data_IF_800980173404
#
_entry.id   IF_800980173404
#
_cell.length_a   1.000
_cell.length_b   1.000
_cell.length_c   1.000
_cell.angle_alpha   90.00
_cell.angle_beta   90.00
_cell.angle_gamma   90.00
#
_symmetry.space_group_name_H-M   'P 1'
#
loop_
_entity.id
_entity.type
_entity.pdbx_description
1 polymer ?
#
# COMPACT_ATOMS: atom_id res chain seq x y z
N UNK A 1 -19.83 -26.78 1.50
CA UNK A 1 -19.18 -25.44 1.91
C UNK A 1 -18.53 -26.43 3.54
N UNK A 2 -17.05 -26.25 3.70
CA UNK A 2 -16.59 -26.59 5.00
C UNK A 2 -16.07 -25.32 5.56
N UNK A 3 -16.07 -24.81 6.90
CA UNK A 3 -15.61 -23.94 7.48
C UNK A 3 -14.24 -24.69 8.12
N UNK A 4 -13.46 -24.01 8.38
CA UNK A 4 -11.88 -24.23 8.83
C UNK A 4 -11.53 -23.26 10.29
N UNK A 5 -11.65 -23.30 11.52
CA UNK A 5 -10.65 -22.87 12.33
C UNK A 5 -9.61 -22.50 11.88
N UNK A 6 -8.81 -21.83 11.85
CA UNK A 6 -7.35 -21.07 12.12
C UNK A 6 -6.56 -21.43 13.31
N UNK A 7 -7.37 -20.66 14.16
CA UNK A 7 -6.93 -20.44 15.51
C UNK A 7 -7.72 -20.98 16.25
N UNK A 8 -7.82 -21.61 18.30
CA UNK A 8 -6.20 -22.68 17.78
C UNK A 8 -5.95 -23.38 17.24
N UNK A 9 -4.77 -23.42 16.42
CA UNK A 9 -4.25 -24.58 15.90
C UNK A 9 -2.92 -24.85 16.18
N UNK A 10 -2.43 -25.42 16.34
CA UNK A 10 -0.79 -25.90 16.44
C UNK A 10 -0.33 -25.99 15.31
N UNK A 11 -0.36 -24.60 14.18
CA UNK A 11 1.06 -24.98 13.51
C UNK A 11 1.97 -24.55 13.48
N UNK A 12 3.26 -25.15 13.35
CA UNK A 12 4.62 -24.30 14.03
C UNK A 12 4.99 -23.29 13.70
N UNK A 13 5.22 -22.30 14.53
CA UNK A 13 5.66 -21.03 14.53
C UNK A 13 6.69 -20.55 13.27
N UNK A 14 6.41 -19.50 13.24
CA UNK A 14 7.74 -18.88 12.13
C UNK A 14 8.16 -17.73 13.10
N UNK A 15 9.63 -18.48 13.05
CA UNK A 15 10.55 -17.30 14.17
C UNK A 15 11.38 -16.42 12.99
N UNK A 16 11.11 -15.33 13.21
CA UNK A 16 11.37 -14.34 11.98
C UNK A 16 13.19 -13.99 12.25
N UNK A 17 13.41 -15.09 13.43
CA UNK A 17 14.89 -14.52 13.41
C UNK A 17 15.80 -15.71 12.99
N UNK A 18 15.01 -17.16 13.22
CA UNK A 18 15.73 -18.32 13.17
C UNK A 18 15.40 -18.43 10.97
N UNK A 19 14.39 -17.87 10.79
CA UNK A 19 13.44 -18.29 9.15
C UNK A 19 13.71 -17.04 8.29
N UNK A 20 14.58 -16.31 8.03
CA UNK A 20 14.02 -15.16 7.53
C UNK A 20 13.94 -15.66 5.97
N UNK A 21 14.11 -16.43 5.42
CA UNK A 21 13.99 -17.50 3.80
C UNK A 21 12.38 -17.49 3.89
N UNK A 22 11.96 -18.22 5.07
CA UNK A 22 10.27 -18.84 4.64
C UNK A 22 9.35 -17.23 4.46
N UNK A 23 10.18 -16.07 5.70
CA UNK A 23 9.39 -15.27 5.72
C UNK A 23 9.09 -14.00 4.46
N UNK A 24 10.24 -13.76 3.35
CA UNK A 24 10.77 -13.58 1.94
C UNK A 24 9.77 -14.71 1.03
N UNK A 25 9.82 -15.65 1.15
CA UNK A 25 8.80 -16.35 0.28
C UNK A 25 7.22 -16.19 0.34
N UNK A 26 6.93 -16.02 1.45
CA UNK A 26 5.44 -15.71 2.16
C UNK A 26 5.47 -14.82 1.23
N UNK A 27 5.69 -13.70 1.53
CA UNK A 27 5.44 -12.32 0.79
C UNK A 27 5.88 -11.99 -0.42
N UNK A 28 6.75 -12.55 -1.21
CA UNK A 28 6.98 -12.59 -2.28
C UNK A 28 6.20 -12.47 -3.44
N UNK A 29 6.17 -11.94 -4.22
CA UNK A 29 5.02 -11.33 -5.30
C UNK A 29 5.80 -11.01 -6.53
N UNK A 30 7.37 -10.80 -6.39
CA UNK A 30 7.93 -10.83 -7.66
C UNK A 30 7.83 -11.90 -8.93
N UNK A 31 6.79 -13.23 -9.17
CA UNK A 31 6.47 -14.03 -9.77
C UNK A 31 5.54 -13.27 -10.44
N UNK A 32 4.82 -12.46 -10.40
CA UNK A 32 3.85 -11.16 -11.34
C UNK A 32 5.01 -10.35 -12.02
N UNK A 33 4.94 -10.55 -13.28
CA UNK A 33 5.29 -9.67 -13.93
C UNK A 33 5.18 -7.88 -14.24
N UNK A 34 3.74 -8.08 -14.26
CA UNK A 34 3.55 -6.78 -13.67
C UNK A 34 2.44 -7.23 -12.89
N UNK A 35 2.32 -5.98 -11.67
CA UNK A 35 1.29 -6.35 -10.75
C UNK A 35 1.10 -5.02 -10.07
N UNK A 36 -0.03 -5.01 -9.50
CA UNK A 36 -0.23 -3.55 -8.41
C UNK A 36 -0.87 -4.01 -7.20
N UNK A 37 -0.30 -3.61 -5.79
CA UNK A 37 -0.22 -3.92 -4.80
C UNK A 37 -0.56 -2.75 -3.95
N UNK A 38 -1.21 -3.41 -2.78
CA UNK A 38 -1.86 -1.95 -1.39
C UNK A 38 -1.41 -2.77 -0.53
N UNK A 39 -0.59 -1.98 0.63
CA UNK A 39 -0.36 -2.33 1.76
C UNK A 39 -1.02 -1.65 2.56
N UNK A 40 -1.75 -1.94 3.48
CA UNK A 40 -2.46 -1.03 4.75
C UNK A 40 -1.91 -1.81 6.24
N UNK A 41 -2.41 -0.78 7.21
CA UNK A 41 -2.43 -0.95 8.67
C UNK A 41 -3.84 -0.60 8.88
N UNK A 42 -4.77 -1.03 9.71
CA UNK A 42 -5.40 -1.03 10.66
C UNK A 42 -5.67 -1.73 11.73
N UNK A 43 -6.97 -0.83 12.78
CA UNK A 43 -7.02 -1.26 14.02
C UNK A 43 -8.29 -2.30 13.54
N UNK A 44 -8.60 -2.88 15.06
CA UNK A 44 -9.96 -3.97 14.26
C UNK A 44 -11.29 -3.29 14.09
N UNK A 45 -11.07 -2.48 14.08
CA UNK A 45 -12.58 -1.50 13.49
C UNK A 45 -12.29 -0.96 12.17
N UNK A 46 -11.41 -0.85 11.96
CA UNK A 46 -10.52 -0.52 10.51
C UNK A 46 -9.97 1.02 10.24
N UNK A 47 -9.75 1.51 11.51
CA UNK A 47 -8.81 3.05 11.43
C UNK A 47 -7.56 2.31 10.87
N UNK A 48 -7.72 3.67 9.82
CA UNK A 48 -6.29 3.58 9.55
C UNK A 48 -4.65 4.00 9.97
N UNK A 49 -5.50 5.03 11.32
CA UNK A 49 -4.66 5.77 11.97
C UNK A 49 -5.25 5.45 13.65
N UNK A 50 -4.02 5.70 14.18
CA UNK A 50 -3.77 5.26 15.68
C UNK A 50 -4.16 6.39 16.53
N UNK A 51 -4.28 6.80 17.91
CA UNK A 51 -4.54 8.02 19.08
C UNK A 51 -3.96 9.09 18.71
N UNK A 52 -2.64 8.92 17.94
CA UNK A 52 -1.60 9.95 17.62
C UNK A 52 -2.00 10.44 15.90
N UNK A 53 -3.42 9.98 15.53
CA UNK A 53 -3.66 10.01 13.57
C UNK A 53 -2.73 9.95 13.31
N UNK A 54 -1.75 8.77 13.53
CA UNK A 54 -0.47 8.42 12.51
C UNK A 54 -0.76 6.86 12.09
N UNK A 55 -0.11 5.98 10.94
CA UNK A 55 -0.26 4.63 11.62
C UNK A 55 1.11 4.10 12.18
N UNK A 56 1.51 5.08 12.90
CA UNK A 56 2.78 4.64 13.66
C UNK A 56 2.41 3.87 14.85
N UNK A 57 1.67 4.39 15.55
CA UNK A 57 0.75 3.81 16.81
C UNK A 57 -0.07 2.52 16.65
N UNK A 58 -0.46 1.92 15.45
CA UNK A 58 -1.04 1.30 15.16
C UNK A 58 -0.09 -0.25 14.12
N UNK A 59 1.32 0.25 14.45
CA UNK A 59 2.35 -0.82 13.38
C UNK A 59 3.21 -1.32 15.15
N UNK A 60 3.97 -2.26 14.50
CA UNK A 60 4.92 -2.94 15.67
C UNK A 60 5.93 -3.04 14.89
N UNK A 61 7.64 -3.54 15.33
CA UNK A 61 8.36 -3.64 14.77
C UNK A 61 8.40 -5.12 14.00
N UNK A 62 7.72 -6.20 14.23
CA UNK A 62 7.13 -7.11 13.28
C UNK A 62 6.28 -6.59 11.82
N UNK A 63 5.63 -5.52 12.03
CA UNK A 63 4.91 -5.43 11.09
C UNK A 63 6.02 -4.27 9.74
N UNK A 64 6.62 -3.83 10.56
CA UNK A 64 7.87 -2.65 9.87
C UNK A 64 8.84 -4.17 9.19
N UNK A 65 8.74 -4.56 9.76
CA UNK A 65 9.91 -6.51 9.19
C UNK A 65 9.28 -6.74 7.82
N UNK A 66 7.66 -7.23 7.81
CA UNK A 66 7.28 -7.30 6.73
C UNK A 66 6.77 -6.32 5.65
N UNK A 67 6.72 -5.61 6.74
CA UNK A 67 6.53 -4.03 5.42
C UNK A 67 8.05 -3.83 4.32
N UNK A 68 8.86 -4.09 5.23
CA UNK A 68 10.66 -4.52 4.33
C UNK A 68 10.82 -5.52 3.12
N UNK A 69 9.80 -6.55 3.33
CA UNK A 69 9.73 -7.57 2.80
C UNK A 69 9.09 -7.16 1.21
N UNK A 70 7.92 -6.88 2.00
CA UNK A 70 6.88 -6.56 0.68
C UNK A 70 7.42 -5.53 -0.20
N UNK A 71 8.11 -4.27 0.05
CA UNK A 71 9.01 -3.63 -0.70
C UNK A 71 9.80 -3.85 -1.22
N UNK A 72 10.54 -5.31 -1.02
CA UNK A 72 11.68 -5.77 -1.98
C UNK A 72 11.41 -6.23 -3.29
N UNK A 73 9.93 -6.37 -3.32
CA UNK A 73 9.76 -7.02 -4.85
C UNK A 73 9.04 -5.45 -5.63
N UNK A 74 8.75 -4.24 -5.25
CA UNK A 74 8.15 -3.57 -5.64
C UNK A 74 9.30 -2.66 -6.67
N UNK A 75 9.08 -2.17 -7.71
CA UNK A 75 9.60 -1.33 -8.62
C UNK A 75 9.68 0.27 -7.90
N UNK A 76 8.53 0.70 -7.36
CA UNK A 76 7.59 1.97 -7.02
C UNK A 76 6.83 1.83 -6.05
N UNK A 77 6.84 2.52 -4.57
CA UNK A 77 6.49 2.58 -3.89
C UNK A 77 5.62 3.93 -3.66
N UNK A 78 3.76 3.72 -3.78
CA UNK A 78 3.08 5.09 -4.08
C UNK A 78 3.12 5.45 -2.64
N UNK A 79 3.13 6.78 -2.43
CA UNK A 79 2.46 7.26 -1.15
C UNK A 79 1.72 8.44 -1.63
N UNK A 80 0.81 9.32 -0.94
CA UNK A 80 0.02 10.71 -1.21
C UNK A 80 0.92 11.36 -0.27
N UNK A 81 0.74 12.98 -0.69
CA UNK A 81 2.39 13.73 -0.75
C UNK A 81 1.21 13.80 1.07
N UNK A 82 -0.12 14.17 1.65
CA UNK A 82 -0.09 14.24 2.98
C UNK A 82 0.27 13.22 3.81
N UNK A 83 -0.16 11.96 3.88
CA UNK A 83 0.53 10.97 4.61
C UNK A 83 2.22 11.34 4.38
N UNK A 84 3.11 10.88 3.16
CA UNK A 84 4.23 11.45 3.29
C UNK A 84 4.93 12.45 4.21
N UNK A 85 3.96 13.53 4.68
CA UNK A 85 4.74 14.84 5.18
C UNK A 85 3.87 14.16 6.92
N UNK A 86 2.95 13.53 7.16
CA UNK A 86 2.65 13.81 8.21
C UNK A 86 3.32 12.23 9.15
N UNK A 87 4.12 11.49 8.01
CA UNK A 87 4.65 10.59 8.69
C UNK A 87 6.41 10.39 8.41
N UNK A 88 6.75 11.70 8.43
CA UNK A 88 8.44 11.74 7.66
C UNK A 88 9.06 10.60 6.84
N UNK A 89 8.13 10.62 5.86
CA UNK A 89 8.37 9.09 4.78
C UNK A 89 9.36 9.45 4.41
N UNK A 90 10.59 8.37 4.03
CA UNK A 90 11.67 8.42 3.30
C UNK A 90 11.78 7.12 2.28
N UNK A 91 12.73 7.69 1.40
CA UNK A 91 12.90 6.76 0.07
C UNK A 91 13.22 5.56 0.53
N UNK A 92 12.44 4.59 0.09
CA UNK A 92 12.75 3.15 -0.11
C UNK A 92 14.02 2.74 -0.54
N UNK A 93 14.59 1.41 -0.07
CA UNK A 93 15.77 1.21 0.00
C UNK A 93 16.58 0.33 -0.82
N UNK A 94 15.65 0.20 -1.98
CA UNK A 94 14.93 -0.88 -3.38
C UNK A 94 14.10 -0.57 -4.55
N UNK A 95 13.61 0.45 -3.62
CA UNK A 95 12.49 1.09 -4.72
C UNK A 95 12.29 2.22 -4.86
N UNK A 96 11.70 3.17 -6.13
CA UNK A 96 12.04 4.46 -6.44
C UNK A 96 10.70 4.93 -5.48
N UNK A 97 10.19 5.95 -4.89
CA UNK A 97 9.59 6.40 -4.34
C UNK A 97 9.07 7.29 -5.28
N UNK A 98 7.52 7.11 -5.13
CA UNK A 98 6.30 7.84 -5.57
C UNK A 98 5.66 8.82 -4.97
N UNK A 99 5.23 9.95 -5.28
CA UNK A 99 4.34 10.88 -4.37
C UNK A 99 3.36 11.36 -5.71
N UNK A 100 2.15 10.99 -4.83
CA UNK A 100 0.78 11.73 -5.40
C UNK A 100 0.17 12.59 -4.58
N UNK A 101 0.05 13.68 -5.24
CA UNK A 101 -0.20 15.38 -5.19
C UNK A 101 -1.33 15.50 -6.47
N UNK A 102 -2.46 16.53 -5.94
CA UNK A 102 -3.28 17.35 -6.44
C UNK A 102 -2.91 18.92 -6.18
N UNK A 103 -2.18 19.12 -5.14
CA UNK A 103 -2.60 20.59 -4.59
C UNK A 103 -0.97 21.14 -4.69
N UNK A 104 0.11 19.81 -5.41
CA UNK A 104 1.49 20.57 -5.70
C UNK A 104 2.55 20.56 -4.43
N UNK A 105 1.70 20.52 -3.14
CA UNK A 105 2.07 20.55 -1.76
C UNK A 105 2.83 19.11 -1.89
N UNK A 106 4.46 19.51 -2.17
CA UNK A 106 5.28 18.50 -1.52
C UNK A 106 5.54 18.05 -0.26
N UNK A 107 6.04 16.82 -0.06
CA UNK A 107 6.67 16.39 1.84
C UNK A 107 7.85 17.12 1.78
N UNK A 108 8.53 17.60 2.49
CA UNK A 108 9.87 17.70 2.87
C UNK A 108 10.88 16.52 3.02
N UNK A 109 10.44 15.61 2.17
CA UNK A 109 11.18 14.74 2.31
C UNK A 109 12.95 14.66 1.41
N UNK A 110 13.75 14.34 2.26
CA UNK A 110 14.98 14.30 1.57
C UNK A 110 14.94 14.35 -0.20
N UNK A 111 14.62 15.38 -0.91
CA UNK A 111 14.93 14.99 -2.48
C UNK A 111 17.10 14.85 -3.24
N UNK A 112 17.33 15.01 -1.68
CA UNK A 112 18.52 14.79 -2.09
C UNK A 112 19.22 13.28 -2.33
N UNK A 113 18.21 12.05 -2.14
CA UNK A 113 18.19 10.91 -2.74
C UNK A 113 18.17 10.77 -3.97
N UNK A 114 18.01 11.45 -4.66
CA UNK A 114 18.27 12.34 -6.49
C UNK A 114 16.67 11.52 -7.05
N UNK A 115 17.69 10.69 -8.23
CA UNK A 115 16.50 9.84 -9.30
C UNK A 115 15.46 9.24 -9.04
N UNK A 116 15.67 8.71 -7.82
CA UNK A 116 14.71 7.61 -7.17
C UNK A 116 13.47 8.35 -6.70
N UNK A 117 12.94 10.01 -7.00
CA UNK A 117 11.93 10.09 -6.52
C UNK A 117 11.42 10.74 -8.04
N UNK A 118 9.73 10.31 -7.83
CA UNK A 118 9.16 10.53 -8.92
C UNK A 118 7.58 11.10 -8.46
N UNK A 119 7.03 12.32 -8.91
CA UNK A 119 5.58 12.66 -8.34
C UNK A 119 5.08 12.87 -9.24
N UNK A 120 3.42 12.24 -9.19
CA UNK A 120 2.91 12.13 -9.94
C UNK A 120 1.70 13.40 -9.91
N UNK A 121 1.55 14.14 -10.25
CA UNK A 121 0.51 15.69 -10.36
C UNK A 121 -0.71 15.75 -11.46
N UNK A 122 -1.54 16.58 -10.54
CA UNK A 122 -2.62 17.12 -11.60
C UNK A 122 -2.36 18.61 -11.48
N UNK A 123 -1.14 19.16 -10.72
CA UNK A 123 -1.20 20.55 -10.50
C UNK A 123 0.05 20.80 -11.80
N UNK A 124 -0.64 22.25 -12.25
CA UNK A 124 -0.15 22.42 -13.44
C UNK A 124 0.83 23.58 -13.07
N UNK A 125 0.88 24.00 -12.07
CA UNK A 125 2.41 24.95 -11.69
C UNK A 125 3.08 24.64 -11.43
N UNK A 126 4.79 25.38 -10.94
CA UNK A 126 6.16 25.39 -10.86
C UNK A 126 5.92 24.69 -9.16
N UNK A 127 5.88 23.62 -9.37
CA UNK A 127 6.30 22.90 -8.12
C UNK A 127 7.66 23.32 -7.02
N UNK A 128 7.17 24.29 -6.04
CA UNK A 128 8.49 25.05 -5.17
C UNK A 128 9.40 23.88 -4.48
N UNK A 129 10.52 23.87 -4.30
CA UNK A 129 11.19 23.14 -3.43
C UNK A 129 12.03 22.05 -4.17
N UNK A 130 11.47 21.74 -5.49
CA UNK A 130 12.44 20.71 -6.04
C UNK A 130 13.71 20.66 -7.03
N UNK A 131 14.72 20.32 -6.17
CA UNK A 131 16.10 20.76 -6.98
C UNK A 131 15.45 19.89 -8.35
N UNK A 132 16.53 20.07 -9.12
CA UNK A 132 16.13 19.62 -10.82
C UNK A 132 16.37 17.56 -10.91
N UNK A 133 16.62 17.26 -9.99
CA UNK A 133 16.78 16.09 -9.39
C UNK A 133 15.81 14.61 -9.38
N UNK A 134 14.52 15.48 -9.35
CA UNK A 134 12.80 14.70 -9.14
C UNK A 134 12.50 14.61 -10.93
N UNK A 135 12.50 13.66 -11.02
CA UNK A 135 11.25 13.42 -12.03
C UNK A 135 9.50 13.60 -12.07
N UNK A 136 9.26 14.75 -12.91
CA UNK A 136 7.76 15.43 -12.42
C UNK A 136 7.22 14.35 -13.43
N UNK A 137 5.83 13.52 -13.14
CA UNK A 137 4.96 13.10 -14.36
C UNK A 137 3.33 14.16 -14.44
N UNK A 138 3.29 14.34 -14.78
CA UNK A 138 1.77 15.33 -15.06
C UNK A 138 0.39 14.40 -15.39
N UNK A 139 -0.79 14.54 -14.42
CA UNK A 139 -1.70 13.70 -14.55
C UNK A 139 -3.07 14.85 -15.07
N UNK A 140 -3.67 14.05 -15.68
CA UNK A 140 -4.85 14.76 -16.48
C UNK A 140 -5.56 15.29 -15.55
N UNK A 141 -6.61 17.07 -15.39
CA UNK A 141 -7.65 17.46 -15.30
C UNK A 141 -7.28 17.76 -13.79
N UNK A 142 -8.41 17.93 -13.01
CA UNK A 142 -8.61 18.64 -11.61
C UNK A 142 -8.31 17.89 -10.65
N UNK A 143 -9.05 16.53 -10.55
CA UNK A 143 -9.05 15.83 -9.77
C UNK A 143 -7.79 14.12 -9.86
N UNK A 144 -7.01 13.57 -8.69
CA UNK A 144 -6.77 12.41 -8.72
C UNK A 144 -7.58 11.50 -9.31
N UNK A 145 -7.11 10.50 -11.03
CA UNK A 145 -7.97 9.13 -11.00
C UNK A 145 -6.58 8.60 -10.71
N UNK A 146 -7.09 7.43 -10.05
CA UNK A 146 -6.05 6.12 -9.71
C UNK A 146 -5.62 5.55 -10.61
N UNK A 147 -6.92 4.85 -11.64
CA UNK A 147 -6.30 4.54 -12.35
C UNK A 147 -5.02 5.09 -13.96
N UNK A 148 -5.73 6.24 -13.75
CA UNK A 148 -4.64 7.31 -14.16
C UNK A 148 -2.99 7.33 -14.01
N UNK A 149 -3.01 7.11 -12.55
CA UNK A 149 -2.24 7.00 -11.38
C UNK A 149 -1.01 5.83 -11.90
N UNK A 150 -1.86 4.44 -12.16
CA UNK A 150 -1.69 3.20 -12.42
C UNK A 150 -0.92 3.05 -13.88
N UNK A 151 -1.64 3.98 -14.96
CA UNK A 151 -1.10 4.04 -16.03
C UNK A 151 0.24 5.08 -16.11
N UNK A 152 0.36 6.07 -15.97
CA UNK A 152 1.22 7.14 -15.55
C UNK A 152 2.15 5.86 -15.19
N UNK A 153 2.44 5.42 -14.05
CA UNK A 153 3.46 4.51 -13.68
C UNK A 153 4.10 3.21 -14.29
N UNK A 154 3.23 2.54 -15.64
CA UNK A 154 3.14 1.54 -16.19
C UNK A 154 4.50 2.35 -17.37
N UNK A 155 3.65 3.55 -17.60
CA UNK A 155 4.35 4.30 -19.16
C UNK A 155 5.96 4.71 -18.32
N UNK A 156 6.17 5.02 -16.88
CA UNK A 156 6.81 5.56 -16.57
C UNK A 156 8.37 4.16 -16.34
N UNK A 157 7.72 3.06 -16.52
CA UNK A 157 8.60 2.15 -16.21
C UNK A 157 8.37 1.08 -15.37
N UNK A 158 7.45 1.25 -14.61
CA UNK A 158 7.21 0.20 -13.29
C UNK A 158 6.30 -0.54 -13.47
N UNK A 159 6.78 -1.94 -13.41
CA UNK A 159 5.58 -3.19 -13.31
C UNK A 159 5.35 -3.73 -12.15
N UNK A 160 5.87 -3.16 -10.95
CA UNK A 160 5.50 -3.77 -9.69
C UNK A 160 5.67 -2.04 -8.57
N UNK A 161 4.05 -2.32 -8.35
CA UNK A 161 3.53 -0.71 -8.36
C UNK A 161 2.69 -1.46 -6.75
N UNK A 162 3.23 -0.53 -5.25
CA UNK A 162 2.83 -0.84 -4.19
C UNK A 162 2.51 0.52 -3.80
N UNK A 163 1.26 0.23 -3.49
CA UNK A 163 0.57 2.07 -3.13
C UNK A 163 0.68 1.63 -1.45
N UNK A 164 1.22 2.40 -0.56
CA UNK A 164 1.16 2.59 1.14
C UNK A 164 0.14 3.43 0.94
N UNK A 165 -0.92 4.00 0.82
CA UNK A 165 -1.23 4.88 1.05
C UNK A 165 -1.62 6.32 0.83
N UNK A 166 -1.82 7.49 1.61
CA UNK A 166 -3.00 7.27 2.74
C UNK A 166 -4.10 7.19 2.35
N UNK A 167 -5.24 7.17 3.11
CA UNK A 167 -6.74 6.17 3.16
C UNK A 167 -7.30 6.61 1.58
N UNK A 168 -7.33 7.77 1.32
CA UNK A 168 -7.95 8.35 0.16
C UNK A 168 -7.48 7.75 -1.14
N UNK A 169 -5.85 7.45 -1.20
CA UNK A 169 -5.44 7.05 -2.34
C UNK A 169 -5.44 5.55 -2.19
N UNK A 170 -5.40 5.06 -1.39
CA UNK A 170 -5.41 3.49 -1.02
C UNK A 170 -6.88 2.85 -1.79
N UNK A 171 -7.62 3.66 -1.20
CA UNK A 171 -9.20 3.45 -1.51
C UNK A 171 -9.51 3.73 -2.77
N UNK A 172 -9.05 4.46 -3.54
CA UNK A 172 -8.99 4.79 -4.82
C UNK A 172 -8.77 3.94 -5.56
N UNK A 173 -7.18 3.19 -5.00
CA UNK A 173 -6.50 2.19 -5.80
C UNK A 173 -7.74 1.17 -5.81
N UNK A 174 -8.22 0.68 -4.65
CA UNK A 174 -8.72 -0.17 -4.84
C UNK A 174 -10.05 -0.05 -5.59
N UNK A 175 -10.72 1.36 -5.48
CA UNK A 175 -11.52 1.02 -6.54
C UNK A 175 -11.40 0.76 -7.89
N UNK A 176 -10.58 0.93 -8.16
CA UNK A 176 -9.97 1.02 -9.83
C UNK A 176 -10.16 -0.78 -10.09
N UNK A 177 -10.30 -1.62 -9.47
CA UNK A 177 -10.93 -3.32 -9.76
C UNK A 177 -9.09 -3.52 -10.52
N UNK A 178 -8.05 -3.23 -9.95
CA UNK A 178 -6.85 -3.06 -10.74
C UNK A 178 -5.48 -3.23 -9.69
N UNK A 179 -5.77 -3.98 -8.14
CA UNK A 179 -5.67 -4.43 -7.45
C UNK A 179 -5.37 -6.17 -7.39
N UNK A 180 -3.94 -6.63 -7.44
CA UNK A 180 -3.53 -7.92 -7.61
C UNK A 180 -3.33 -8.20 -6.06
N UNK A 181 -2.70 -7.87 -5.34
CA UNK A 181 -2.40 -8.08 -4.13
C UNK A 181 -2.64 -7.31 -2.91
N UNK A 182 -3.43 -7.74 -2.22
CA UNK A 182 -3.34 -6.90 -0.47
C UNK A 182 -2.80 -7.67 0.44
N UNK A 183 -1.73 -7.19 0.98
CA UNK A 183 -1.29 -7.23 1.93
C UNK A 183 -1.97 -6.22 3.70
N UNK A 184 -2.28 -6.85 4.29
CA UNK A 184 -3.17 -6.00 5.31
C UNK A 184 -3.04 -6.55 6.69
N UNK A 185 -2.53 -5.03 6.97
CA UNK A 185 -2.19 -6.08 8.81
C UNK A 185 -3.19 -5.59 9.54
N UNK A 186 -3.81 -6.26 10.76
CA UNK A 186 -4.74 -5.53 11.39
C UNK A 186 -4.08 -5.92 13.11
N UNK A 187 -3.80 -4.47 13.45
CA UNK A 187 -3.42 -4.47 14.96
C UNK A 187 -4.79 -4.48 16.03
N UNK A 188 -4.46 -5.44 17.37
CA UNK A 188 -5.41 -5.39 17.79
C UNK A 188 -5.63 -4.56 19.00
N UNK A 189 -5.76 -3.55 18.45
CA UNK A 189 -6.40 -2.32 19.14
C UNK A 189 -7.92 -1.62 18.34
N UNK A 190 -8.03 -1.10 19.63
CA UNK A 190 -9.78 -0.43 18.92
C UNK A 190 -9.18 0.74 18.96
N UNK A 191 -9.51 2.17 17.91
CA UNK A 191 -9.33 3.19 18.16
C UNK A 191 -10.82 3.71 18.03
N UNK A 192 -11.16 4.68 18.94
CA UNK A 192 -12.22 5.80 18.49
C UNK A 192 -10.97 7.11 18.01
N UNK A 193 -11.66 6.79 16.46
CA UNK A 193 -11.20 7.76 15.48
C UNK A 193 -12.33 8.61 14.65
N UNK A 194 -13.37 9.29 15.55
CA UNK A 194 -14.03 9.59 15.21
C UNK A 194 -14.44 9.50 13.59
N UNK A 195 -14.35 8.46 13.12
CA UNK A 195 -14.78 7.74 11.91
C UNK A 195 -15.84 7.24 12.40
N UNK A 196 -16.84 7.29 11.36
CA UNK A 196 -18.15 6.32 10.87
C UNK A 196 -17.86 5.16 10.54
N UNK A 197 -17.79 4.09 11.69
CA UNK A 197 -17.61 2.53 11.57
C UNK A 197 -18.11 1.75 10.16
N UNK A 198 -19.11 2.26 9.99
CA UNK A 198 -19.78 2.51 7.76
C UNK A 198 -19.47 3.79 7.44
N UNK A 199 -19.15 3.82 6.29
CA UNK A 199 -19.18 4.86 5.43
C UNK A 199 -20.39 3.96 4.73
N UNK A 200 -21.30 5.23 4.43
CA UNK A 200 -22.83 5.03 3.67
C UNK A 200 -22.03 6.01 2.04
N UNK A 201 -22.34 4.99 0.83
CA UNK A 201 -22.43 5.37 -0.57
C UNK A 201 -21.79 5.19 -1.17
N UNK A 202 -22.15 4.46 -2.45
CA UNK A 202 -21.24 3.85 -3.77
C UNK A 202 -21.95 2.90 -4.39
N UNK A 203 -21.96 2.42 -5.21
CA UNK A 203 -22.18 0.70 -6.44
C UNK A 203 -20.22 0.52 -6.21
N UNK A 204 -20.15 -0.27 -4.73
CA UNK A 204 -18.57 -0.75 -4.84
C UNK A 204 -18.84 -1.81 -5.70
N UNK A 205 -17.86 -1.64 -6.50
CA UNK A 205 -17.44 -2.72 -7.52
C UNK A 205 -16.54 -4.30 -6.82
N UNK A 206 -17.35 -5.12 -5.63
CA UNK A 206 -16.71 -6.15 -5.52
C UNK A 206 -15.37 -6.95 -6.31
N UNK A 207 -14.66 -7.07 -5.71
CA UNK A 207 -13.31 -8.22 -6.14
C UNK A 207 -13.52 -9.18 -5.26
N UNK A 208 -13.74 -10.19 -5.98
CA UNK A 208 -13.16 -11.66 -5.30
C UNK A 208 -11.52 -11.64 -4.73
N UNK A 209 -11.10 -12.15 -3.71
CA UNK A 209 -9.98 -12.03 -3.10
C UNK A 209 -9.79 -13.89 -2.68
N UNK A 210 -8.66 -14.37 -3.03
CA UNK A 210 -8.33 -15.23 -2.44
C UNK A 210 -6.96 -15.05 -1.40
N UNK A 211 -7.24 -15.72 0.30
CA UNK A 211 -6.57 -15.84 1.19
C UNK A 211 -5.71 -16.91 0.68
N UNK A 212 -4.04 -16.06 0.78
CA UNK A 212 -2.89 -16.81 0.40
C UNK A 212 -1.95 -16.98 1.90
N UNK A 213 -2.24 -16.58 2.59
CA UNK A 213 -1.64 -16.60 3.98
C UNK A 213 -2.37 -15.42 4.99
N UNK A 214 -2.46 -16.20 6.35
CA UNK A 214 -2.34 -14.98 7.55
C UNK A 214 -1.73 -15.81 8.82
N UNK A 215 -0.87 -14.84 9.12
CA UNK A 215 0.31 -14.83 10.52
C UNK A 215 -0.23 -14.33 11.13
N UNK A 216 -0.30 -14.70 12.51
CA UNK A 216 -0.58 -14.15 14.01
C UNK A 216 0.51 -14.23 14.71
N UNK A 217 0.73 -12.47 15.62
CA UNK A 217 1.87 -12.23 16.43
C UNK A 217 1.21 -12.81 17.70
N UNK A 218 2.06 -13.42 18.07
CA UNK A 218 1.68 -14.05 19.23
C UNK A 218 1.89 -12.71 20.59
N UNK A 219 2.90 -12.43 20.52
CA UNK A 219 3.27 -11.39 21.38
C UNK A 219 2.02 -9.83 21.15
N UNK A 220 1.52 -9.57 20.37
CA UNK A 220 0.48 -8.36 20.24
C UNK A 220 -0.60 -8.42 19.85
N UNK A 221 -0.99 -9.84 19.86
CA UNK A 221 -1.81 -10.12 19.02
C UNK A 221 -2.48 -9.65 17.37
N UNK A 222 -1.50 -8.56 17.44
CA UNK A 222 -2.21 -8.76 15.46
C UNK A 222 -2.00 -9.61 14.05
N UNK A 223 -2.54 -9.43 13.50
CA UNK A 223 -3.09 -10.63 12.42
C UNK A 223 -2.42 -10.03 10.73
N UNK A 224 -1.82 -10.29 10.26
CA UNK A 224 -1.07 -10.24 9.08
C UNK A 224 -1.27 -11.19 7.65
N UNK A 225 -2.26 -10.31 6.78
CA UNK A 225 -3.03 -11.42 5.88
C UNK A 225 -2.55 -10.78 4.33
N UNK A 226 -2.39 -12.26 3.50
CA UNK A 226 -2.14 -11.58 2.29
C UNK A 226 -3.42 -11.88 1.56
N UNK A 227 -3.44 -11.39 0.59
CA UNK A 227 -4.65 -11.77 -0.03
C UNK A 227 -4.47 -11.42 -1.99
N UNK A 228 -4.55 -11.69 -2.50
CA UNK A 228 -4.99 -11.97 -4.22
C UNK A 228 -6.05 -12.24 -5.09
N UNK A 229 -6.13 -11.06 -6.17
CA UNK A 229 -7.45 -11.04 -6.72
C UNK A 229 -7.74 -12.15 -7.37
N UNK A 230 -8.75 -12.91 -8.02
CA UNK A 230 -8.81 -13.87 -8.23
C UNK A 230 -9.74 -13.72 -9.86
N UNK A 231 -9.48 -12.70 -10.55
CA UNK A 231 -9.74 -12.39 -11.64
C UNK A 231 -8.59 -12.48 -12.39
N UNK A 232 -8.88 -13.23 -13.53
CA UNK A 232 -7.90 -13.63 -14.44
C UNK A 232 -7.10 -12.50 -14.93
N UNK A 233 -6.24 -12.79 -15.50
CA UNK A 233 -5.01 -11.20 -15.64
C UNK A 233 -5.44 -10.68 -17.04
N UNK A 234 -6.29 -11.66 -17.76
CA UNK A 234 -6.65 -11.59 -19.38
C UNK A 234 -8.06 -11.10 -19.38
N UNK A 235 -8.95 -11.42 -18.39
CA UNK A 235 -10.43 -10.82 -18.34
C UNK A 235 -10.87 -9.39 -17.75
N UNK A 236 -9.54 -8.57 -18.03
CA UNK A 236 -9.28 -7.09 -18.25
C UNK A 236 -9.86 -6.87 -19.52
N UNK A 237 -10.97 -7.14 -19.94
CA UNK A 237 -11.51 -6.43 -21.12
C UNK A 237 -11.14 -4.87 -21.31
N UNK A 238 -11.01 -4.19 -22.16
CA UNK A 238 -10.93 -3.07 -22.42
C UNK A 238 -11.85 -2.00 -21.75
N UNK A 239 -11.56 -1.88 -20.81
CA UNK A 239 -13.05 -1.16 -19.53
C UNK A 239 -13.10 0.74 -20.62
N UNK A 240 -13.67 0.88 -21.45
CA UNK A 240 -14.31 1.54 -22.08
C UNK A 240 -14.33 3.21 -20.71
#
# INVERSE_FOLDING_TARGET
>A
MALQQLYPIPTPGIDLQEDPKRLSSLYSWAGDAEAVAVNLITSVNGSLTGADNTSDTLSNPRDRRLLAEIRRDADLVLVGAATARAEAYTVPRHATLGIVTASGELPGVDVTAGERVVIFTTHTGTLPQLDARARIVPLHGDLLDAGQVIDACRRAGFARILCEGGGRLARAMIATSRVDHVFWSISAQLVDSGIPWVVPGGTAAAHALRLRHLIHDTDSDALYTRWQSTADPGDSAPRR
#
